data_IF_446239959413
#
_entry.id   IF_446239959413
#
_cell.length_a   1.000
_cell.length_b   1.000
_cell.length_c   1.000
_cell.angle_alpha   90.00
_cell.angle_beta   90.00
_cell.angle_gamma   90.00
#
_symmetry.space_group_name_H-M   'P 1'
#
loop_
_entity.id
_entity.type
_entity.pdbx_description
1 polymer ?
#
# COMPACT_ATOMS: atom_id res chain seq x y z
N UNK A 1 -20.55 0.19 -15.06
CA UNK A 1 -20.32 0.55 -16.97
C UNK A 1 -19.07 0.70 -17.47
N UNK A 2 -18.65 1.14 -16.39
CA UNK A 2 -17.06 1.08 -17.55
C UNK A 2 -16.55 -0.43 -17.80
N UNK A 3 -16.47 -1.58 -16.82
CA UNK A 3 -16.19 -2.52 -17.18
C UNK A 3 -16.46 -3.15 -18.33
N UNK A 4 -17.38 -2.50 -19.02
CA UNK A 4 -17.71 -3.28 -20.45
C UNK A 4 -17.73 -2.73 -21.56
N UNK A 5 -16.60 -1.77 -21.31
CA UNK A 5 -16.83 -0.97 -22.26
C UNK A 5 -15.40 -1.49 -23.48
N UNK A 6 -15.28 -1.33 -24.60
CA UNK A 6 -15.00 -1.66 -25.46
C UNK A 6 -13.85 -0.93 -25.94
N UNK A 7 -13.21 0.39 -25.15
CA UNK A 7 -12.41 1.15 -24.80
C UNK A 7 -11.38 0.71 -23.79
N UNK A 8 -9.67 0.63 -23.88
CA UNK A 8 -9.67 0.32 -22.64
C UNK A 8 -9.20 1.56 -21.69
N UNK A 9 -9.21 2.85 -21.83
CA UNK A 9 -9.19 3.75 -21.14
C UNK A 9 -10.26 4.22 -20.06
N UNK A 10 -11.35 4.03 -20.60
CA UNK A 10 -12.59 3.50 -19.95
C UNK A 10 -13.21 2.50 -18.85
N UNK A 11 -12.23 1.24 -19.59
CA UNK A 11 -11.91 -0.05 -18.33
C UNK A 11 -10.74 0.58 -17.45
N UNK A 12 -9.93 1.39 -17.61
CA UNK A 12 -9.01 1.32 -16.28
C UNK A 12 -10.12 2.32 -15.50
N UNK A 13 -10.20 3.44 -16.31
CA UNK A 13 -11.41 4.92 -15.74
C UNK A 13 -12.25 4.11 -14.36
N UNK A 14 -13.18 3.19 -15.26
CA UNK A 14 -13.97 2.37 -14.19
C UNK A 14 -13.87 1.84 -13.22
N UNK A 15 -12.18 1.26 -13.46
CA UNK A 15 -12.08 0.50 -12.42
C UNK A 15 -11.09 0.69 -11.41
N UNK A 16 -10.71 2.08 -11.31
CA UNK A 16 -9.48 3.00 -10.82
C UNK A 16 -10.79 4.02 -10.18
N UNK A 17 -11.66 4.06 -10.69
CA UNK A 17 -12.86 5.68 -10.09
C UNK A 17 -13.31 5.35 -8.52
N UNK A 18 -13.04 3.77 -8.46
CA UNK A 18 -13.67 3.10 -6.88
C UNK A 18 -12.87 3.04 -6.07
N UNK A 19 -11.38 4.15 -6.30
CA UNK A 19 -10.80 4.19 -5.43
C UNK A 19 -11.07 5.07 -4.28
N UNK A 20 -11.22 4.77 -2.72
CA UNK A 20 -11.49 5.31 -1.30
C UNK A 20 -9.88 5.90 -0.54
N UNK A 21 -10.15 7.03 0.33
CA UNK A 21 -9.73 6.86 1.13
C UNK A 21 -9.77 5.88 2.38
N UNK A 22 -8.73 5.18 3.19
CA UNK A 22 -9.26 4.55 4.30
C UNK A 22 -8.35 4.76 5.70
N UNK A 23 -8.49 4.37 6.88
CA UNK A 23 -7.49 4.33 8.10
C UNK A 23 -7.51 3.07 8.49
N UNK A 24 -6.63 3.02 9.36
CA UNK A 24 -6.39 1.58 9.82
C UNK A 24 -4.98 1.77 10.81
N UNK A 25 -5.08 1.30 12.10
CA UNK A 25 -3.83 0.99 12.69
C UNK A 25 -3.40 0.23 12.54
N UNK A 26 -1.46 0.40 12.50
CA UNK A 26 -0.44 -0.55 12.24
C UNK A 26 -0.49 -1.69 12.33
N UNK A 27 -0.77 -1.81 13.34
CA UNK A 27 -0.79 -3.12 14.43
C UNK A 27 -2.20 -3.66 14.08
N UNK A 28 -3.03 -3.53 13.51
CA UNK A 28 -4.50 -3.96 12.91
C UNK A 28 -4.22 -4.47 11.93
N UNK A 29 -3.47 -4.08 10.87
CA UNK A 29 -3.28 -4.16 9.63
C UNK A 29 -2.53 -4.73 9.12
N UNK A 30 -3.12 -6.12 7.95
CA UNK A 30 -2.34 -6.94 7.42
C UNK A 30 -1.47 -6.83 6.19
N UNK A 31 -1.95 -5.23 5.63
CA UNK A 31 -1.20 -4.79 4.65
C UNK A 31 -0.29 -3.89 5.58
N UNK A 32 0.55 -3.50 6.46
CA UNK A 32 1.32 -2.29 6.79
C UNK A 32 1.86 -3.20 8.13
N UNK A 33 1.61 -4.39 8.96
CA UNK A 33 1.66 -4.71 10.11
C UNK A 33 3.45 -5.31 10.40
N UNK A 34 3.65 -5.65 8.76
CA UNK A 34 5.15 -6.17 9.33
C UNK A 34 5.80 -5.01 9.16
N UNK A 35 5.46 -3.96 8.83
CA UNK A 35 6.29 -2.92 8.90
C UNK A 35 6.49 -1.89 9.84
N UNK A 36 6.18 -2.56 11.18
CA UNK A 36 6.44 -1.89 12.74
C UNK A 36 7.72 -1.51 12.80
N UNK A 37 8.46 -0.38 12.91
CA UNK A 37 9.84 -0.07 13.06
C UNK A 37 10.48 0.17 11.92
N UNK A 38 9.87 0.23 10.74
CA UNK A 38 10.05 0.37 9.16
C UNK A 38 9.83 1.73 8.83
N UNK A 39 10.58 2.19 7.79
CA UNK A 39 10.32 3.85 7.32
C UNK A 39 8.90 4.19 6.56
N UNK A 40 8.46 4.95 7.03
CA UNK A 40 7.03 5.24 5.84
C UNK A 40 7.20 5.23 4.21
N UNK A 41 8.50 5.93 3.98
CA UNK A 41 8.79 5.51 2.72
C UNK A 41 8.70 3.63 1.77
N UNK A 42 9.72 3.26 2.95
CA UNK A 42 9.80 1.83 2.70
C UNK A 42 8.29 0.69 2.95
N UNK A 43 7.59 1.13 3.57
CA UNK A 43 6.24 0.78 3.61
C UNK A 43 5.38 0.93 3.01
N UNK A 44 5.21 2.38 2.41
CA UNK A 44 4.11 2.36 1.04
C UNK A 44 4.76 1.87 -0.35
N UNK A 45 6.10 1.71 -0.71
CA UNK A 45 6.74 1.10 -2.02
C UNK A 45 6.69 -0.74 -1.79
N UNK A 46 6.49 -1.48 -0.86
CA UNK A 46 6.58 -2.36 -0.35
C UNK A 46 4.92 -2.98 -0.11
N UNK A 47 4.08 -2.08 0.17
CA UNK A 47 2.78 -2.53 0.40
C UNK A 47 1.99 -2.14 -0.79
N UNK A 48 2.20 -1.19 -1.71
CA UNK A 48 2.01 -1.20 -3.27
C UNK A 48 2.49 -2.02 -4.03
N UNK A 49 3.42 -2.72 -4.08
CA UNK A 49 3.95 -3.80 -4.94
C UNK A 49 3.31 -5.13 -4.56
N UNK A 50 3.09 -5.12 -3.10
CA UNK A 50 2.53 -6.44 -2.11
C UNK A 50 1.03 -6.57 -2.75
N UNK A 51 0.38 -5.90 -2.37
CA UNK A 51 -1.22 -5.38 -2.75
C UNK A 51 -1.72 -4.54 -3.21
N UNK A 52 -0.97 -3.66 -3.56
CA UNK A 52 -1.27 -2.72 -4.23
C UNK A 52 -2.17 -1.31 -3.83
N UNK A 53 -2.10 -1.57 -2.63
CA UNK A 53 -2.53 -0.65 -1.77
C UNK A 53 -1.59 0.69 -1.75
N UNK A 54 -1.93 2.11 -1.81
CA UNK A 54 -1.29 3.10 -1.50
C UNK A 54 -1.15 4.12 -0.30
N UNK A 55 -0.25 3.62 0.23
CA UNK A 55 -0.30 4.38 1.24
C UNK A 55 0.30 6.31 1.30
N UNK A 56 -0.65 6.99 2.00
CA UNK A 56 -0.73 8.60 1.66
C UNK A 56 -0.31 9.25 3.03
N UNK A 57 -0.49 9.06 3.79
CA UNK A 57 -0.01 9.41 5.37
C UNK A 57 -0.16 8.72 6.39
N UNK A 58 0.16 9.52 7.66
CA UNK A 58 0.12 8.96 9.23
C UNK A 58 -0.09 9.90 10.10
N UNK A 59 -0.97 9.47 10.94
CA UNK A 59 -1.03 9.94 12.37
C UNK A 59 -0.36 9.26 13.70
N UNK A 60 0.25 9.91 14.35
CA UNK A 60 0.51 9.45 15.81
C UNK A 60 -0.36 9.37 17.13
N UNK A 61 -0.50 8.51 17.70
CA UNK A 61 -1.61 8.14 18.93
C UNK A 61 -1.79 9.47 19.44
N UNK A 62 -0.21 9.98 20.16
CA UNK A 62 -0.14 11.63 20.90
C UNK A 62 -0.21 12.50 20.28
N UNK A 63 -0.47 12.65 18.68
CA UNK A 63 -0.56 13.96 18.06
C UNK A 63 -1.87 13.64 17.23
N UNK A 64 -2.59 15.13 17.39
CA UNK A 64 -3.63 15.12 16.39
C UNK A 64 -3.56 15.56 14.97
N UNK A 65 -2.30 15.88 14.91
CA UNK A 65 -1.99 16.20 13.54
C UNK A 65 -1.83 15.08 12.18
N UNK A 66 -2.73 14.99 11.18
CA UNK A 66 -1.99 13.98 10.48
C UNK A 66 -1.23 14.21 9.25
N UNK A 67 0.09 13.83 9.42
CA UNK A 67 1.37 13.82 8.57
C UNK A 67 1.00 13.17 6.94
N UNK A 68 0.70 14.02 5.82
CA UNK A 68 1.29 13.74 4.82
C UNK A 68 2.74 13.42 3.65
N UNK A 69 2.40 12.19 3.12
CA UNK A 69 3.90 11.56 2.72
C UNK A 69 5.16 11.78 3.86
N UNK A 70 5.41 11.19 4.85
CA UNK A 70 6.58 11.66 5.53
C UNK A 70 7.50 11.29 4.89
N UNK A 71 9.23 11.94 5.39
CA UNK A 71 10.14 11.21 4.48
C UNK A 71 10.89 10.33 4.92
N UNK A 72 11.94 9.59 4.44
CA UNK A 72 12.54 8.07 5.25
C UNK A 72 12.99 8.72 6.51
N UNK A 73 12.86 9.24 7.31
CA UNK A 73 13.50 9.54 8.41
C UNK A 73 12.17 9.04 9.48
N UNK A 74 10.34 9.28 9.20
CA UNK A 74 10.17 8.65 9.65
C UNK A 74 9.49 7.50 9.74
N UNK A 75 9.91 7.04 11.31
CA UNK A 75 9.83 5.33 11.32
C UNK A 75 8.59 5.60 11.87
N UNK A 76 7.45 4.62 11.41
CA UNK A 76 6.67 4.35 11.77
C UNK A 76 6.38 2.97 12.71
N UNK A 77 5.68 3.70 13.81
CA UNK A 77 4.78 2.28 14.61
C UNK A 77 3.95 1.75 14.98
N UNK A 78 3.83 0.81 15.76
CA UNK A 78 2.38 -0.47 15.83
C UNK A 78 0.85 0.84 15.86
N UNK A 79 1.27 1.76 17.10
CA UNK A 79 0.45 2.29 17.03
C UNK A 79 -0.25 3.34 16.45
N UNK A 80 0.67 3.74 15.23
CA UNK A 80 0.32 5.22 14.66
C UNK A 80 -0.76 4.61 13.23
N UNK A 81 -1.84 5.47 13.10
CA UNK A 81 -2.90 5.52 12.35
C UNK A 81 -2.22 5.62 10.84
N UNK A 82 -2.42 5.02 9.83
CA UNK A 82 -2.01 4.80 8.60
C UNK A 82 -3.14 5.38 7.80
N UNK A 83 -2.99 6.05 7.01
CA UNK A 83 -4.30 6.78 5.80
C UNK A 83 -3.50 6.25 4.80
N UNK A 84 -4.89 5.32 4.02
CA UNK A 84 -4.04 4.32 2.24
C UNK A 84 -5.05 4.51 1.37
N UNK A 85 -5.09 4.55 -0.19
CA UNK A 85 -5.80 4.72 -0.79
C UNK A 85 -5.91 3.57 -1.44
N UNK A 86 -7.42 2.62 -1.16
CA UNK A 86 -7.50 1.75 -2.33
C UNK A 86 -8.98 1.66 -2.83
N UNK A 87 -9.93 0.46 -3.38
CA UNK A 87 -10.91 -0.04 -3.84
C UNK A 87 -11.92 -0.52 -2.91
N UNK A 88 -11.44 -1.24 -2.12
CA UNK A 88 -11.91 -2.08 -0.49
C UNK A 88 -11.44 -1.17 0.89
N UNK A 89 -12.06 -1.51 1.27
CA UNK A 89 -11.61 -1.31 2.80
C UNK A 89 -10.60 -2.64 3.40
N UNK A 90 -9.78 -2.34 4.17
CA UNK A 90 -8.69 -3.59 4.97
C UNK A 90 -10.16 -4.97 5.30
N UNK A 91 -10.80 -4.36 6.01
CA UNK A 91 -11.79 -5.44 6.66
C UNK A 91 -13.04 -6.15 5.96
N UNK A 92 -12.98 -5.49 4.33
CA UNK A 92 -13.54 -6.53 3.66
C UNK A 92 -12.55 -6.76 2.92
N UNK A 93 -11.76 -7.41 2.50
CA UNK A 93 -10.71 -7.77 1.89
C UNK A 93 -9.85 -8.79 1.62
N UNK A 94 -11.23 -9.91 2.81
CA UNK A 94 -10.71 -10.96 2.80
C UNK A 94 -10.70 -12.18 1.95
N UNK A 95 -11.46 -11.62 0.53
CA UNK A 95 -11.40 -12.10 -0.53
C UNK A 95 -10.34 -12.32 -1.10
N UNK A 96 -9.03 -11.11 -1.04
CA UNK A 96 -7.85 -10.97 -2.21
C UNK A 96 -7.08 -11.81 -1.38
N UNK A 97 -7.40 -12.21 0.05
CA UNK A 97 -5.72 -12.59 0.29
C UNK A 97 -5.94 -14.14 0.15
N UNK A 98 -7.63 -14.46 -0.25
CA UNK A 98 -7.69 -16.22 -0.08
C UNK A 98 -7.41 -16.31 -1.90
N UNK A 99 -7.30 -15.30 -2.46
CA UNK A 99 -6.87 -15.85 -4.20
C UNK A 99 -5.64 -15.53 -4.11
N UNK A 100 -4.66 -14.49 -3.25
CA UNK A 100 -3.86 -14.60 -3.46
C UNK A 100 -2.37 -16.40 -2.70
N UNK A 101 -2.97 -16.71 -2.00
CA UNK A 101 -2.99 -18.15 -1.29
C UNK A 101 -3.05 -18.70 -2.05
N UNK A 102 -4.00 -19.14 -3.03
CA UNK A 102 -3.77 -19.96 -4.45
C UNK A 102 -2.69 -19.60 -5.25
N UNK A 103 -2.35 -18.92 -5.86
CA UNK A 103 -1.38 -18.27 -6.54
C UNK A 103 0.27 -18.32 -6.10
N UNK A 104 0.16 -18.20 -4.88
CA UNK A 104 1.53 -18.05 -4.14
C UNK A 104 1.94 -19.81 -4.27
N UNK A 105 1.29 -20.83 -3.96
CA UNK A 105 1.61 -22.32 -4.14
C UNK A 105 2.33 -22.53 -5.18
N UNK A 106 2.27 -22.05 -6.27
CA UNK A 106 3.18 -22.70 -7.85
C UNK A 106 4.15 -22.20 -7.71
N UNK A 107 5.12 -21.01 -7.01
CA UNK A 107 6.41 -20.25 -7.20
C UNK A 107 7.43 -20.42 -5.77
N UNK A 108 7.89 -21.61 -5.73
CA UNK A 108 8.69 -21.91 -4.60
C UNK A 108 10.18 -21.32 -5.25
N UNK A 109 10.70 -20.11 -4.70
CA UNK A 109 12.25 -19.64 -5.41
C UNK A 109 12.85 -19.43 -4.46
N UNK A 110 13.37 -20.23 -3.88
CA UNK A 110 14.65 -19.68 -2.88
C UNK A 110 15.99 -18.92 -3.54
N UNK A 111 15.88 -17.98 -2.43
CA UNK A 111 17.50 -17.52 -1.79
C UNK A 111 17.69 -16.08 -3.00
N UNK A 112 18.52 -15.19 -2.33
CA UNK A 112 19.02 -13.92 -2.95
C UNK A 112 18.26 -12.92 -3.21
N UNK A 113 17.79 -12.12 -1.65
CA UNK A 113 18.30 -10.56 -1.43
C UNK A 113 18.65 -9.82 -0.16
N UNK A 114 19.71 -10.07 0.23
CA UNK A 114 20.31 -9.57 0.82
C UNK A 114 21.21 -8.48 0.08
N UNK A 115 20.41 -7.16 -0.14
CA UNK A 115 21.44 -6.31 -0.67
C UNK A 115 20.47 -4.52 -0.34
N UNK A 116 21.28 -3.86 0.36
CA UNK A 116 20.75 -2.26 0.74
C UNK A 116 20.05 -1.95 -0.67
N UNK A 117 19.00 -1.94 -1.39
CA UNK A 117 17.84 -1.07 -2.17
C UNK A 117 18.10 0.30 -1.74
N UNK A 118 19.41 0.83 -2.57
CA UNK A 118 19.10 2.09 -2.80
C UNK A 118 18.43 2.45 -3.96
N UNK A 119 16.61 2.70 -3.55
CA UNK A 119 15.94 3.66 -4.35
C UNK A 119 16.40 3.56 -5.79
N UNK A 120 15.85 3.22 -7.48
CA UNK A 120 16.13 3.99 -8.11
C UNK A 120 15.47 5.13 -8.26
N UNK A 121 16.29 6.24 -8.75
CA UNK A 121 16.05 7.62 -8.50
C UNK A 121 15.30 7.95 -9.67
N UNK A 122 14.43 7.49 -10.33
CA UNK A 122 13.74 7.68 -11.63
C UNK A 122 12.36 7.47 -11.50
N UNK A 123 11.74 7.59 -10.67
CA UNK A 123 10.09 7.83 -10.92
C UNK A 123 9.42 8.93 -10.03
N UNK A 124 10.06 9.97 -8.98
CA UNK A 124 9.85 10.87 -8.47
C UNK A 124 9.62 12.46 -9.40
N UNK A 125 8.65 11.81 -10.53
CA UNK A 125 7.84 13.04 -11.30
C UNK A 125 6.56 13.18 -11.53
N UNK A 126 6.26 13.84 -10.30
CA UNK A 126 4.95 14.20 -9.90
C UNK A 126 4.80 15.49 -10.90
N UNK A 127 4.41 15.55 -11.85
CA UNK A 127 3.73 16.52 -13.05
C UNK A 127 2.84 16.21 -13.55
N UNK A 128 1.62 17.19 -13.60
CA UNK A 128 0.85 18.23 -13.32
C UNK A 128 0.13 18.74 -12.41
#
# INVERSE_FOLDING_TARGET
EGQMSPEQWQRTYGRCSGNEVYHIRLMDSKFFGEYDGKSFTYASFHAHKKYGVCLIGVKREENKSILLNPGPRHIMAATDTCYYINITKEENSAFIFKQEEKHSKGLAVSGLYDAPSRLPVQSIIASM
#
